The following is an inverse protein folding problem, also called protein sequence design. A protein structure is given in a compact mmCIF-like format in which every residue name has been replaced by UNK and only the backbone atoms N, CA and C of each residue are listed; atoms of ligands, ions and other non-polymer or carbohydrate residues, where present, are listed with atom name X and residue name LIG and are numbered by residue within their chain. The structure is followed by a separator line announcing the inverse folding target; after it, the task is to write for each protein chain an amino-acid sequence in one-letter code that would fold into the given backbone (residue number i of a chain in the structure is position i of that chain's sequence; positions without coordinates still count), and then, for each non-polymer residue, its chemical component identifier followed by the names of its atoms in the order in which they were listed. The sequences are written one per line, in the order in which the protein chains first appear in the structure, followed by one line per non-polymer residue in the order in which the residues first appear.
data_IF_676689128958
#
_entry.id   IF_676689128958
#
_cell.length_a   1.000
_cell.length_b   1.000
_cell.length_c   1.000
_cell.angle_alpha   90.00
_cell.angle_beta   90.00
_cell.angle_gamma   90.00
#
_symmetry.space_group_name_H-M   'P 1'
#
loop_
_entity.id
_entity.type
_entity.pdbx_description
1 polymer ?
#
# COMPACT_ATOMS: atom_id res chain seq x y z
N UNK A 1 -1.47 -13.92 11.12
CA UNK A 1 -0.88 -13.57 9.75
C UNK A 1 -0.55 -14.36 8.56
N UNK A 2 -1.09 -14.87 7.39
CA UNK A 2 -0.52 -16.02 6.84
C UNK A 2 0.42 -15.64 6.03
N UNK A 3 1.88 -15.47 6.01
CA UNK A 3 2.52 -15.68 5.10
C UNK A 3 2.57 -16.09 4.11
N UNK A 4 2.56 -15.36 2.61
CA UNK A 4 1.85 -16.08 1.61
C UNK A 4 1.00 -16.23 1.21
N UNK A 5 0.09 -15.61 1.60
CA UNK A 5 -1.55 -15.24 0.38
C UNK A 5 -1.39 -15.53 -0.86
N UNK A 6 -1.74 -15.75 -1.88
CA UNK A 6 -1.52 -15.32 -3.53
C UNK A 6 -2.39 -14.28 -3.46
N UNK A 7 -1.95 -12.92 -3.00
CA UNK A 7 -2.58 -11.72 -3.59
C UNK A 7 -2.53 -11.58 -5.21
N UNK A 8 -3.89 -11.48 -5.55
CA UNK A 8 -3.65 -11.39 -7.29
C UNK A 8 -3.49 -9.79 -7.14
N UNK A 9 -1.93 -9.32 -7.06
CA UNK A 9 -1.58 -8.24 -7.48
C UNK A 9 -2.07 -7.11 -8.72
N UNK A 10 -2.58 -7.65 -9.67
CA UNK A 10 -2.81 -7.00 -11.19
C UNK A 10 -3.75 -6.17 -10.55
N UNK A 11 -5.17 -6.86 -9.77
CA UNK A 11 -6.26 -6.52 -9.83
C UNK A 11 -6.28 -4.88 -8.65
N UNK A 12 -5.40 -4.31 -8.51
CA UNK A 12 -5.22 -3.36 -8.08
C UNK A 12 -4.22 -2.27 -8.93
N UNK A 13 -4.31 -2.58 -9.96
CA UNK A 13 -3.85 -1.34 -11.12
C UNK A 13 -4.48 -1.60 -12.17
N UNK A 14 -5.33 -0.26 -12.17
CA UNK A 14 -6.33 -0.13 -13.37
C UNK A 14 -5.52 -0.04 -14.46
N UNK A 15 -6.18 -0.57 -15.85
CA UNK A 15 -5.62 -0.65 -17.35
C UNK A 15 -4.90 0.72 -17.68
N UNK A 16 -5.64 1.96 -17.50
CA UNK A 16 -5.01 2.96 -17.52
C UNK A 16 -3.84 3.52 -16.29
N UNK A 17 -3.20 1.94 -15.89
CA UNK A 17 -2.05 2.81 -15.15
C UNK A 17 -2.33 3.74 -13.79
N UNK A 18 -3.45 3.73 -13.75
CA UNK A 18 -3.78 4.61 -12.20
C UNK A 18 -3.31 3.62 -11.14
N UNK A 19 -3.03 3.81 -10.15
CA UNK A 19 -2.49 3.54 -8.47
C UNK A 19 -3.20 3.82 -7.57
N UNK A 20 -4.77 3.21 -6.96
CA UNK A 20 -5.32 3.38 -5.91
C UNK A 20 -5.51 3.66 -4.55
N UNK A 21 -3.65 3.34 -4.59
CA UNK A 21 -2.84 3.69 -3.28
C UNK A 21 -2.02 5.23 -2.60
N UNK A 22 -2.53 5.68 -2.00
CA UNK A 22 -2.02 6.45 -1.00
C UNK A 22 -0.25 6.39 -1.38
N UNK A 23 0.44 7.36 -2.01
CA UNK A 23 1.56 7.67 -1.40
C UNK A 23 2.44 8.34 -0.19
N UNK A 24 3.36 7.72 0.18
CA UNK A 24 4.12 8.10 1.48
C UNK A 24 4.43 9.38 1.50
N UNK A 25 4.21 10.40 1.85
CA UNK A 25 4.51 12.26 2.15
C UNK A 25 6.02 11.83 2.34
N UNK A 26 6.68 11.19 2.50
CA UNK A 26 8.12 11.37 2.78
C UNK A 26 9.26 10.75 2.09
N UNK A 27 8.72 9.76 1.51
CA UNK A 27 9.43 9.16 0.18
C UNK A 27 8.88 8.99 -0.65
N UNK A 28 7.62 8.63 -0.88
CA UNK A 28 6.68 8.86 -2.22
C UNK A 28 6.46 7.54 -2.71
N UNK A 29 6.79 6.27 -1.61
CA UNK A 29 6.86 4.77 -2.00
C UNK A 29 4.99 4.45 -1.40
N UNK A 30 4.62 3.92 -2.20
CA UNK A 30 2.89 3.30 -1.77
C UNK A 30 2.58 3.08 -0.43
N UNK A 31 1.80 3.13 0.25
CA UNK A 31 1.69 3.31 1.52
C UNK A 31 0.43 1.83 1.76
N UNK A 32 0.78 0.59 2.40
CA UNK A 32 0.34 0.04 2.48
C UNK A 32 -0.88 0.09 3.57
N UNK A 33 -2.23 0.00 2.83
CA UNK A 33 -3.34 0.07 3.84
C UNK A 33 -3.30 -1.21 4.55
N UNK A 34 -3.90 -1.05 6.17
CA UNK A 34 -4.41 -1.90 7.16
C UNK A 34 -5.38 -1.20 7.63
N UNK A 35 -6.24 -2.28 8.55
CA UNK A 35 -7.78 -1.71 8.49
C UNK A 35 -7.60 -0.21 9.75
N UNK A 36 -6.76 -0.32 10.55
CA UNK A 36 -6.20 0.12 11.51
C UNK A 36 -5.39 1.40 11.54
N UNK A 37 -4.45 0.97 10.06
CA UNK A 37 -3.31 2.22 10.03
C UNK A 37 -2.77 2.15 8.36
N UNK A 38 -2.48 2.97 7.81
CA UNK A 38 -1.67 3.11 6.23
C UNK A 38 0.07 2.91 6.96
N UNK A 39 0.88 1.94 6.11
CA UNK A 39 2.50 2.11 6.71
C UNK A 39 3.46 2.06 5.55
N UNK A 40 4.08 2.42 5.57
CA UNK A 40 5.16 2.68 4.00
C UNK A 40 6.03 1.96 4.77
N UNK A 41 6.06 0.32 3.99
CA UNK A 41 7.58 0.07 3.79
C UNK A 41 8.88 0.01 3.56
N UNK A 42 8.87 1.24 3.14
CA UNK A 42 9.92 1.88 3.09
C UNK A 42 11.12 2.53 3.82
N UNK A 43 10.09 3.73 4.43
CA UNK A 43 10.78 4.87 5.62
C UNK A 43 9.98 4.20 6.77
N UNK A 44 9.10 3.48 6.87
CA UNK A 44 8.10 3.25 8.64
C UNK A 44 7.31 4.16 8.61
N UNK A 45 7.05 5.46 7.80
CA UNK A 45 5.68 6.25 7.92
C UNK A 45 4.67 5.76 8.36
N UNK A 46 4.10 6.05 9.79
CA UNK A 46 2.69 5.22 9.51
C UNK A 46 1.86 6.32 9.97
N UNK A 47 0.59 6.34 9.33
CA UNK A 47 -0.38 7.54 9.32
C UNK A 47 -1.99 6.28 10.02
N UNK A 48 -1.77 6.94 11.11
CA UNK A 48 -3.72 6.15 11.65
C UNK A 48 -4.78 6.92 10.88
N UNK A 49 -5.36 5.86 10.35
CA UNK A 49 -6.49 6.19 10.16
C UNK A 49 -8.01 6.91 10.51
#
# INVERSE_FOLDING_TARGET
MGKHEKVQIHEKYDEEGNSQGEKCPRCGSFLADHEDRMSCGKCGYTKHS
#
